data_IF_009471668772
#
_entry.id   IF_009471668772
#
_cell.length_a   1.000
_cell.length_b   1.000
_cell.length_c   1.000
_cell.angle_alpha   90.00
_cell.angle_beta   90.00
_cell.angle_gamma   90.00
#
_symmetry.space_group_name_H-M   'P 1'
#
loop_
_entity.id
_entity.type
_entity.pdbx_description
1 polymer ?
#
# COMPACT_ATOMS: atom_id res chain seq x y z
N UNK A 1 0.22 -17.14 1.29
CA UNK A 1 0.76 -16.00 0.39
C UNK A 1 1.31 -16.27 -1.17
N UNK A 2 2.81 -17.21 -0.96
CA UNK A 2 3.42 -17.66 -2.04
C UNK A 2 2.13 -18.22 -3.21
N UNK A 3 1.56 -19.35 -2.68
CA UNK A 3 0.68 -20.06 -3.16
C UNK A 3 -0.48 -19.46 -4.05
N UNK A 4 -1.04 -18.52 -3.05
CA UNK A 4 -2.08 -18.07 -3.62
C UNK A 4 -1.35 -16.70 -4.85
N UNK A 5 0.08 -16.30 -5.32
CA UNK A 5 0.60 -15.20 -5.90
C UNK A 5 0.94 -16.44 -7.02
N UNK A 6 1.39 -17.69 -7.15
CA UNK A 6 2.18 -18.08 -8.04
C UNK A 6 0.64 -18.96 -8.82
N UNK A 7 -0.48 -19.24 -7.85
CA UNK A 7 -1.63 -19.34 -9.02
C UNK A 7 -2.05 -17.93 -10.03
N UNK A 8 -2.14 -17.24 -9.35
CA UNK A 8 -2.61 -15.64 -10.05
C UNK A 8 -1.76 -15.55 -10.84
N UNK A 9 -0.36 -16.01 -11.54
CA UNK A 9 0.47 -15.70 -12.37
C UNK A 9 0.69 -16.89 -13.23
N UNK A 10 0.38 -18.27 -13.34
CA UNK A 10 0.12 -19.28 -13.89
C UNK A 10 -1.36 -19.06 -14.45
N UNK A 11 -1.76 -17.97 -14.22
CA UNK A 11 -3.59 -18.17 -15.12
C UNK A 11 -3.49 -16.84 -15.84
N UNK A 12 -2.38 -15.84 -15.67
CA UNK A 12 -2.29 -15.03 -16.72
C UNK A 12 -2.12 -15.06 -17.87
N UNK A 13 -1.05 -16.13 -18.44
CA UNK A 13 -0.97 -16.31 -19.65
C UNK A 13 -2.09 -16.82 -20.69
N UNK A 14 -3.09 -17.48 -20.02
CA UNK A 14 -3.60 -17.56 -21.38
C UNK A 14 -5.22 -17.45 -21.56
N UNK A 15 -6.04 -16.95 -20.16
CA UNK A 15 -7.38 -16.62 -20.18
C UNK A 15 -7.17 -16.39 -18.57
N UNK A 16 -8.22 -15.17 -18.33
CA UNK A 16 -8.12 -14.83 -16.78
C UNK A 16 -9.49 -15.79 -16.30
N UNK A 17 -9.28 -16.59 -15.78
CA UNK A 17 -10.28 -17.79 -15.13
C UNK A 17 -10.68 -17.39 -14.03
N UNK A 18 -11.97 -17.61 -13.89
CA UNK A 18 -13.47 -17.13 -13.06
C UNK A 18 -12.68 -16.79 -11.69
N UNK A 19 -12.03 -17.66 -11.15
CA UNK A 19 -11.74 -17.40 -9.66
C UNK A 19 -10.68 -16.92 -9.70
N UNK A 20 -9.88 -15.93 -10.67
CA UNK A 20 -8.52 -15.14 -10.20
C UNK A 20 -9.25 -13.84 -9.24
N UNK A 21 -10.29 -13.14 -9.32
CA UNK A 21 -10.58 -12.14 -8.69
C UNK A 21 -10.74 -12.33 -7.28
N UNK A 22 -11.08 -14.14 -6.73
CA UNK A 22 -11.45 -14.34 -5.36
C UNK A 22 -9.89 -14.71 -4.99
N UNK A 23 -8.76 -15.51 -5.81
CA UNK A 23 -7.29 -15.25 -5.24
C UNK A 23 -7.01 -14.35 -4.77
N UNK A 24 -7.44 -12.71 -5.77
CA UNK A 24 -6.72 -11.49 -5.46
C UNK A 24 -7.31 -11.49 -4.38
N UNK A 25 -8.52 -11.90 -4.09
CA UNK A 25 -8.85 -11.29 -2.47
C UNK A 25 -8.22 -11.90 -1.15
N UNK A 26 -7.89 -13.52 -1.96
CA UNK A 26 -7.45 -13.80 -0.77
C UNK A 26 -5.83 -13.41 -0.67
N UNK A 27 -5.12 -12.93 -1.43
CA UNK A 27 -4.15 -12.52 -1.27
C UNK A 27 -3.97 -11.24 -0.31
N UNK A 28 -5.04 -10.26 -1.01
CA UNK A 28 -5.39 -9.31 -0.37
C UNK A 28 -5.30 -9.40 1.59
N UNK A 29 -5.88 -10.20 2.01
CA UNK A 29 -6.79 -11.08 3.34
C UNK A 29 -5.03 -11.62 3.55
N UNK A 30 -4.42 -12.37 3.10
CA UNK A 30 -2.90 -13.31 3.39
C UNK A 30 -2.12 -11.44 4.02
N UNK A 31 -1.87 -10.77 3.35
CA UNK A 31 -1.08 -9.57 3.05
C UNK A 31 -1.45 -8.80 4.63
N UNK A 32 -2.82 -8.46 4.28
CA UNK A 32 -3.23 -8.06 5.53
C UNK A 32 -3.40 -8.58 7.02
N UNK A 33 -3.02 -9.56 7.36
CA UNK A 33 -2.80 -10.82 8.32
C UNK A 33 -1.41 -10.97 8.86
N UNK A 34 -0.56 -10.44 7.81
CA UNK A 34 0.73 -10.80 7.96
C UNK A 34 1.63 -9.43 8.75
N UNK A 35 2.97 -9.57 9.26
CA UNK A 35 3.57 -8.66 10.19
C UNK A 35 4.47 -7.57 8.61
N UNK A 36 4.98 -6.77 9.37
CA UNK A 36 5.99 -6.17 8.08
C UNK A 36 6.90 -7.04 7.89
N UNK A 37 7.78 -8.22 8.02
CA UNK A 37 8.97 -8.67 8.17
C UNK A 37 8.38 -9.80 7.09
N UNK A 38 7.36 -10.46 7.45
CA UNK A 38 7.00 -11.46 6.33
C UNK A 38 6.18 -10.84 5.01
N UNK A 39 5.49 -9.45 5.47
CA UNK A 39 5.48 -8.59 4.05
C UNK A 39 6.79 -8.36 3.04
N UNK A 40 7.82 -7.68 3.99
CA UNK A 40 9.39 -7.55 3.20
C UNK A 40 9.78 -8.86 2.69
N UNK A 41 9.59 -10.10 2.97
CA UNK A 41 10.38 -11.16 2.85
C UNK A 41 9.84 -11.60 1.51
N UNK A 42 8.35 -11.40 1.41
CA UNK A 42 7.39 -11.85 0.29
C UNK A 42 7.83 -10.53 -0.79
N UNK A 43 7.88 -9.11 -0.74
CA UNK A 43 8.62 -8.91 -2.03
C UNK A 43 9.64 -9.12 -2.35
N UNK A 44 11.05 -9.16 -1.00
CA UNK A 44 12.27 -9.33 -1.59
C UNK A 44 12.31 -10.78 -2.41
N UNK A 45 11.62 -11.38 -2.54
CA UNK A 45 11.85 -12.86 -2.96
C UNK A 45 11.00 -12.85 -4.59
N UNK A 46 10.32 -12.06 -4.96
CA UNK A 46 9.09 -12.31 -5.90
C UNK A 46 9.47 -10.45 -6.69
N UNK A 47 9.57 -9.37 -5.77
CA UNK A 47 9.84 -8.16 -6.76
C UNK A 47 10.68 -7.94 -7.90
N UNK A 48 11.43 -8.66 -8.13
CA UNK A 48 12.64 -8.78 -9.35
C UNK A 48 11.62 -9.74 -10.39
N UNK A 49 11.16 -10.47 -10.17
CA UNK A 49 9.97 -11.11 -11.39
C UNK A 49 9.01 -10.40 -11.45
N UNK A 50 8.73 -9.83 -12.97
CA UNK A 50 7.66 -8.85 -13.56
C UNK A 50 6.26 -8.62 -13.24
N UNK A 51 6.13 -9.92 -13.37
CA UNK A 51 4.63 -10.71 -13.56
C UNK A 51 4.15 -11.07 -11.53
N UNK A 52 5.13 -10.83 -11.04
CA UNK A 52 5.00 -11.66 -9.82
C UNK A 52 4.73 -9.68 -8.95
N UNK A 53 5.81 -8.68 -9.64
CA UNK A 53 6.09 -7.29 -9.08
C UNK A 53 4.59 -6.88 -9.51
N UNK A 54 3.81 -7.57 -10.34
CA UNK A 54 2.75 -6.23 -10.78
C UNK A 54 1.75 -6.81 -9.79
N UNK A 55 1.46 -8.02 -9.84
CA UNK A 55 0.74 -8.70 -8.20
C UNK A 55 0.50 -7.77 -7.20
N UNK A 56 1.56 -7.89 -6.59
CA UNK A 56 2.24 -7.45 -5.31
C UNK A 56 2.32 -6.13 -5.10
N UNK A 57 2.50 -5.28 -6.21
CA UNK A 57 1.98 -4.02 -5.99
C UNK A 57 1.05 -3.23 -5.88
N UNK A 58 -0.49 -4.35 -6.95
CA UNK A 58 -1.35 -3.94 -6.90
C UNK A 58 -2.25 -4.39 -5.45
N UNK A 59 -1.51 -5.93 -4.97
CA UNK A 59 -2.28 -6.15 -3.36
C UNK A 59 -1.77 -5.72 -2.34
N UNK A 60 -0.26 -5.15 -1.94
CA UNK A 60 -0.03 -4.50 -0.86
C UNK A 60 -0.63 -3.30 -0.49
N UNK A 61 -0.98 -2.02 -1.63
CA UNK A 61 -1.72 -1.12 -0.65
C UNK A 61 -3.17 -1.45 -0.36
N UNK A 62 -3.92 -2.56 -0.81
CA UNK A 62 -5.28 -2.94 -1.09
C UNK A 62 -5.00 -3.20 0.41
N UNK A 63 -4.13 -3.79 0.96
CA UNK A 63 -4.12 -4.98 2.59
C UNK A 63 -4.62 -3.79 3.40
N UNK A 64 -3.90 -2.67 3.32
CA UNK A 64 -4.74 -1.28 4.33
C UNK A 64 -4.33 -2.00 5.95
N UNK A 65 -2.90 -1.98 6.10
CA UNK A 65 -2.56 -2.18 7.00
C UNK A 65 -1.57 -1.06 7.65
N UNK A 66 -0.96 -0.53 8.48
CA UNK A 66 0.21 0.16 9.02
C UNK A 66 1.34 -0.41 8.42
N UNK A 67 1.70 -1.96 8.40
CA UNK A 67 3.23 -2.67 8.09
C UNK A 67 3.33 -2.02 6.60
N UNK A 68 2.06 -3.10 5.79
CA UNK A 68 1.79 -2.25 4.31
C UNK A 68 1.93 -0.48 3.76
N UNK A 69 1.74 0.00 4.83
CA UNK A 69 2.11 1.48 4.86
C UNK A 69 4.04 1.72 4.82
N UNK A 70 4.10 1.08 6.17
CA UNK A 70 5.71 0.94 6.51
C UNK A 70 6.72 0.29 5.33
N UNK A 71 6.24 -0.47 4.09
CA UNK A 71 7.06 -0.96 3.48
C UNK A 71 6.99 -0.09 2.03
N UNK A 72 5.81 0.80 1.96
CA UNK A 72 5.64 1.24 1.01
C UNK A 72 6.84 2.58 1.23
N UNK A 73 6.79 3.39 2.36
CA UNK A 73 7.85 3.92 2.61
C UNK A 73 9.03 3.63 2.28
N UNK A 74 9.68 2.34 2.85
CA UNK A 74 11.01 2.00 2.89
C UNK A 74 11.17 1.58 1.26
N UNK A 75 9.87 1.20 0.48
CA UNK A 75 10.47 0.85 -0.89
C UNK A 75 10.48 2.59 -1.61
N UNK A 76 9.94 3.53 -1.68
CA UNK A 76 10.38 5.01 -1.50
C UNK A 76 11.89 4.89 -1.58
N UNK A 77 12.28 5.04 -0.41
CA UNK A 77 13.51 5.25 0.64
C UNK A 77 14.74 4.36 -0.59
N UNK A 78 14.26 3.00 -0.70
CA UNK A 78 15.38 2.07 -1.62
C UNK A 78 15.56 2.16 -2.80
N UNK A 79 14.67 3.85 -3.41
CA UNK A 79 14.72 3.46 -5.07
C UNK A 79 14.03 2.64 -5.44
N UNK A 80 13.27 1.73 -4.89
CA UNK A 80 12.76 0.65 -5.40
C UNK A 80 11.40 0.74 -6.41
N UNK A 81 11.10 1.93 -6.00
CA UNK A 81 9.65 1.93 -6.81
C UNK A 81 10.12 3.24 -7.71
N UNK A 82 9.80 3.28 -9.18
CA UNK A 82 9.44 4.71 -9.75
C UNK A 82 8.30 5.42 -9.50
N UNK A 83 8.99 7.00 -9.84
CA UNK A 83 8.17 7.88 -8.93
C UNK A 83 6.41 7.59 -9.45
N UNK A 84 5.80 7.27 -10.94
CA UNK A 84 4.96 7.31 -10.95
C UNK A 84 4.03 5.93 -10.25
N UNK A 85 5.35 4.81 -10.12
CA UNK A 85 4.69 3.48 -9.16
C UNK A 85 4.08 4.01 -7.74
N UNK A 86 4.96 4.91 -7.45
CA UNK A 86 4.90 5.19 -5.86
C UNK A 86 3.63 6.75 -6.05
N UNK A 87 3.67 7.00 -6.63
CA UNK A 87 2.51 7.90 -6.69
C UNK A 87 1.20 6.83 -6.32
N UNK A 88 1.16 6.03 -7.68
CA UNK A 88 -0.11 5.52 -7.63
C UNK A 88 -0.20 4.40 -6.70
N UNK A 89 0.47 3.50 -5.70
CA UNK A 89 0.80 2.63 -4.75
C UNK A 89 0.47 3.60 -2.91
N UNK A 90 0.60 4.74 -3.04
CA UNK A 90 0.57 6.06 -2.19
C UNK A 90 -0.97 6.42 -1.98
N UNK A 91 -1.50 6.22 -3.22
CA UNK A 91 -2.90 6.91 -3.27
C UNK A 91 -3.70 5.54 -3.01
N UNK A 92 -3.55 4.37 -3.40
CA UNK A 92 -4.47 3.45 -3.18
C UNK A 92 -3.94 2.85 -1.80
N UNK A 93 -2.76 2.81 -1.21
CA UNK A 93 -2.24 2.22 0.62
C UNK A 93 -3.29 3.63 1.31
N UNK A 94 -3.44 4.67 1.27
CA UNK A 94 -3.71 5.59 1.97
C UNK A 94 -5.17 5.57 2.51
N UNK A 95 -5.41 5.13 1.17
CA UNK A 95 -7.45 5.31 0.62
C UNK A 95 -7.83 3.85 1.20
N UNK A 96 -6.70 2.62 1.16
CA UNK A 96 -7.07 1.48 1.59
C UNK A 96 -7.32 1.41 3.20
N UNK A 97 -6.00 2.23 3.60
CA UNK A 97 -5.67 1.87 5.28
C UNK A 97 -6.85 2.27 6.31
N UNK A 98 -6.57 1.12 7.36
CA UNK A 98 -8.07 1.43 8.01
C UNK A 98 -7.94 2.37 9.03
N UNK A 99 -8.80 3.31 9.30
CA UNK A 99 -8.64 4.63 10.02
C UNK A 99 -8.53 4.42 11.32
N UNK A 100 -7.30 4.51 12.19
CA UNK A 100 -6.84 4.45 13.20
C UNK A 100 -5.63 5.32 13.69
N UNK A 101 -5.55 5.56 15.01
CA UNK A 101 -4.44 6.41 15.75
C UNK A 101 -3.09 6.13 15.02
N UNK A 102 -2.65 5.19 14.83
CA UNK A 102 -1.14 4.85 14.30
C UNK A 102 -1.34 4.92 13.18
N UNK A 103 -2.54 4.51 12.37
CA UNK A 103 -2.33 4.67 10.31
C UNK A 103 -2.18 6.59 10.43
N UNK A 104 -3.34 7.08 10.79
CA UNK A 104 -3.29 8.67 11.09
C UNK A 104 -2.08 8.95 11.37
N UNK A 105 -1.04 9.06 12.38
CA UNK A 105 0.20 9.70 12.73
C UNK A 105 1.34 9.24 12.27
N UNK A 106 1.23 7.90 11.51
CA UNK A 106 2.03 7.46 10.36
C UNK A 106 1.81 7.90 8.77
N UNK A 107 0.73 8.16 8.51
CA UNK A 107 0.40 8.78 7.32
C UNK A 107 0.57 10.53 7.54
N UNK A 108 0.91 11.36 8.81
CA UNK A 108 1.33 12.54 9.01
C UNK A 108 3.28 12.74 8.42
N UNK A 109 3.76 11.76 8.81
CA UNK A 109 4.97 11.66 9.51
C UNK A 109 5.08 11.09 7.74
N UNK A 110 4.24 10.21 7.51
CA UNK A 110 4.48 10.01 5.66
C UNK A 110 4.71 10.98 4.82
N UNK A 111 3.52 12.39 4.78
CA UNK A 111 3.59 13.29 4.05
C UNK A 111 4.80 14.58 4.42
N UNK A 112 5.64 14.35 5.34
CA UNK A 112 6.50 15.30 5.72
C UNK A 112 8.07 14.33 5.45
N UNK A 113 8.12 13.38 4.96
CA UNK A 113 9.25 12.71 4.56
C UNK A 113 9.99 13.22 3.46
N UNK A 114 11.18 13.66 3.64
CA UNK A 114 12.27 14.26 2.65
C UNK A 114 12.08 13.17 0.90
N UNK A 115 12.10 12.28 1.25
CA UNK A 115 11.83 11.24 0.11
C UNK A 115 10.82 10.90 -0.54
N UNK A 116 9.39 10.86 0.05
CA UNK A 116 8.17 11.08 -0.48
C UNK A 116 8.19 12.74 -1.17
N UNK A 117 8.67 13.77 -0.84
CA UNK A 117 8.67 14.97 -1.19
C UNK A 117 9.66 15.50 -2.23
N UNK A 118 10.97 14.28 -2.48
CA UNK A 118 11.85 14.36 -3.29
C UNK A 118 11.16 14.19 -4.99
N UNK A 119 10.19 13.83 -5.21
CA UNK A 119 9.03 13.82 -6.76
C UNK A 119 7.96 14.71 -6.07
N UNK A 120 7.39 15.14 -7.40
CA UNK A 120 6.59 16.39 -7.18
C UNK A 120 4.89 15.18 -7.69
N UNK A 121 5.32 14.87 -8.08
CA UNK A 121 4.08 13.82 -8.56
C UNK A 121 4.03 12.90 -7.22
N UNK A 122 4.92 12.46 -6.40
CA UNK A 122 4.35 11.15 -5.47
C UNK A 122 3.95 12.64 -3.97
N UNK A 123 4.62 13.60 -3.96
CA UNK A 123 4.32 14.38 -2.58
C UNK A 123 2.76 14.65 -3.05
N UNK A 124 2.10 15.14 -4.13
CA UNK A 124 0.58 15.74 -4.69
C UNK A 124 -0.32 14.61 -4.44
N UNK A 125 0.47 13.19 -4.64
CA UNK A 125 -0.30 12.19 -4.44
C UNK A 125 -0.76 11.75 -3.09
N UNK A 126 0.64 11.75 -2.41
CA UNK A 126 0.65 11.75 -0.44
C UNK A 126 0.04 12.67 -0.21
N UNK A 127 0.03 13.98 -0.79
CA UNK A 127 -1.07 15.14 0.34
C UNK A 127 -2.05 14.88 0.18
N UNK A 128 -2.93 14.38 -1.29
CA UNK A 128 -4.31 14.44 -1.29
C UNK A 128 -5.08 13.18 -1.32
N UNK A 129 -3.92 11.89 -0.68
CA UNK A 129 -4.66 10.95 0.05
C UNK A 129 -3.96 10.59 1.84
N UNK A 130 -3.56 11.94 2.07
CA UNK A 130 -3.31 12.16 3.43
C UNK A 130 -4.61 13.11 4.17
N UNK A 131 -5.16 13.87 3.22
CA UNK A 131 -6.55 14.50 3.07
C UNK A 131 -7.74 13.49 3.02
N UNK A 132 -7.68 12.44 2.39
CA UNK A 132 -8.85 11.30 2.67
C UNK A 132 -8.38 10.63 4.02
N UNK A 133 -7.09 10.18 4.37
CA UNK A 133 -7.21 9.72 5.93
C UNK A 133 -7.32 10.02 6.93
N UNK A 134 -7.41 12.04 6.78
CA UNK A 134 -7.88 12.62 7.61
C UNK A 134 -9.13 12.91 7.70
N UNK A 135 -9.81 12.91 6.80
CA UNK A 135 -11.56 12.28 6.77
C UNK A 135 -11.76 11.53 7.43
N UNK A 136 -11.54 10.16 6.69
CA UNK A 136 -11.71 8.89 7.56
C UNK A 136 -11.35 8.53 8.90
N UNK A 137 -10.01 9.27 9.30
CA UNK A 137 -9.81 8.90 10.41
C UNK A 137 -11.15 10.12 11.61
N UNK A 138 -11.32 10.88 11.18
CA UNK A 138 -12.27 12.35 12.07
C UNK A 138 -14.06 11.54 11.83
N UNK A 139 -13.92 11.03 10.74
CA UNK A 139 -15.17 10.19 10.99
C UNK A 139 -15.33 9.16 12.06
N UNK A 140 -14.36 8.58 12.10
CA UNK A 140 -14.77 7.65 13.72
C UNK A 140 -14.96 8.57 14.96
N UNK A 141 -14.58 9.58 14.85
CA UNK A 141 -14.74 10.84 16.01
C UNK A 141 -15.52 11.55 16.51
N UNK A 142 -16.54 11.73 17.45
CA UNK A 142 -17.28 12.87 17.56
C UNK A 142 -16.88 14.12 17.62
N UNK A 143 -15.21 14.34 17.43
CA UNK A 143 -14.59 15.71 17.45
C UNK A 143 -13.76 15.34 16.08
N UNK A 144 -13.41 16.04 15.75
CA UNK A 144 -12.08 15.99 14.99
C UNK A 144 -10.96 16.74 15.50
N UNK A 145 -9.58 16.30 15.61
CA UNK A 145 -8.51 16.98 16.65
C UNK A 145 -7.73 18.05 15.47
N UNK A 146 -7.80 19.39 16.40
CA UNK A 146 -6.78 20.06 15.70
C UNK A 146 -5.47 20.35 14.67
N UNK A 147 -4.96 18.77 15.12
CA UNK A 147 -3.47 18.19 14.73
C UNK A 147 -3.62 17.20 13.44
N UNK A 148 -5.05 17.11 13.42
CA UNK A 148 -5.17 16.08 12.17
C UNK A 148 -5.18 17.30 11.15
N UNK A 149 -5.67 18.58 10.78
CA UNK A 149 -5.83 19.30 10.15
C UNK A 149 -4.62 20.49 9.74
N UNK A 150 -3.66 20.36 10.65
CA UNK A 150 -2.57 21.08 10.43
C UNK A 150 -1.56 20.06 9.80
#
# INVERSE_FOLDING_TARGET
AVEVLQHLIQDTQQQIREDAPAKFLQLIQLLRASDFENIQALWKQFAQRTQYRRWLLNAIPMAGTVDCLKLIKQLIHNEELTPQEAAVIVTFAMRSARPSQRAFQFSADFVQDSKVQKYDVVYKAALLSYGTMVKKYCDQLSSCPNQALE
#
